data_IF_447438778973
#
_entry.id   IF_447438778973
#
_cell.length_a   1.000
_cell.length_b   1.000
_cell.length_c   1.000
_cell.angle_alpha   90.00
_cell.angle_beta   90.00
_cell.angle_gamma   90.00
#
_symmetry.space_group_name_H-M   'P 1'
#
loop_
_entity.id
_entity.type
_entity.pdbx_description
1 polymer ?
#
# COMPACT_ATOMS: atom_id res chain seq x y z
N UNK A 1 9.66 2.03 2.27
CA UNK A 1 9.11 3.72 2.59
C UNK A 1 7.33 3.42 3.42
N UNK A 2 6.89 3.91 4.36
CA UNK A 2 6.07 3.76 4.91
C UNK A 2 5.04 4.61 5.04
N UNK A 3 3.89 5.02 4.66
CA UNK A 3 2.79 6.23 4.54
C UNK A 3 1.90 5.82 5.71
N UNK A 4 1.62 6.59 6.35
CA UNK A 4 0.96 6.30 7.58
C UNK A 4 0.76 7.35 8.50
N UNK A 5 -0.52 8.45 7.51
CA UNK A 5 -1.25 9.56 8.29
C UNK A 5 -2.45 9.47 8.62
N UNK A 6 -3.12 10.38 9.28
CA UNK A 6 -3.77 10.78 9.58
C UNK A 6 -5.23 11.35 8.81
N UNK A 7 -4.77 11.67 7.71
CA UNK A 7 -5.90 12.34 7.01
C UNK A 7 -5.70 12.01 5.06
N UNK A 8 -6.61 12.46 4.52
CA UNK A 8 -6.79 11.90 3.01
C UNK A 8 -5.96 12.43 2.16
N UNK A 9 -5.54 14.11 2.15
CA UNK A 9 -5.10 14.96 1.88
C UNK A 9 -3.72 14.78 1.63
N UNK A 10 -3.11 14.39 3.17
CA UNK A 10 -1.57 13.85 3.31
C UNK A 10 -1.01 12.75 2.44
N UNK A 11 -1.80 11.65 2.50
CA UNK A 11 -1.53 10.48 2.01
C UNK A 11 -1.47 11.16 0.43
N UNK A 12 -2.68 11.58 -0.52
CA UNK A 12 -2.35 12.10 -1.77
C UNK A 12 -1.12 12.76 -2.35
N UNK A 13 -0.71 13.82 -1.41
CA UNK A 13 0.15 14.37 -1.58
C UNK A 13 1.65 13.67 -1.42
N UNK A 14 1.98 12.77 -0.71
CA UNK A 14 2.97 11.95 0.12
C UNK A 14 2.97 11.23 -1.08
N UNK A 15 1.46 10.41 -1.38
CA UNK A 15 1.93 9.01 -2.44
C UNK A 15 2.33 9.73 -4.19
N UNK A 16 1.90 11.01 -4.26
CA UNK A 16 2.19 11.82 -5.55
C UNK A 16 3.98 11.41 -5.80
N UNK A 17 4.65 11.94 -4.26
CA UNK A 17 5.57 12.39 -4.58
C UNK A 17 6.54 10.70 -4.40
N UNK A 18 6.11 10.10 -3.78
CA UNK A 18 6.37 9.22 -3.58
C UNK A 18 6.34 7.93 -4.55
N UNK A 19 5.63 7.94 -5.45
CA UNK A 19 5.50 6.98 -6.89
C UNK A 19 6.38 7.20 -7.64
N UNK A 20 6.91 8.68 -7.65
CA UNK A 20 8.38 8.97 -8.53
C UNK A 20 9.75 8.89 -7.78
N UNK A 21 9.94 8.29 -6.36
CA UNK A 21 10.86 7.69 -6.55
C UNK A 21 11.78 5.80 -6.42
N UNK A 22 12.54 5.76 -6.48
CA UNK A 22 12.93 4.55 -6.87
C UNK A 22 12.80 3.27 -5.85
N UNK A 23 11.81 3.79 -4.77
CA UNK A 23 11.96 3.22 -3.10
C UNK A 23 11.42 1.50 -3.51
N UNK A 24 11.94 0.71 -3.37
CA UNK A 24 12.23 -1.19 -3.58
C UNK A 24 10.91 -1.80 -2.38
N UNK A 25 10.31 -0.62 -1.73
CA UNK A 25 8.55 -0.69 -0.96
C UNK A 25 8.13 0.34 -0.53
N UNK A 26 6.90 0.33 -0.95
CA UNK A 26 6.08 1.71 -0.68
C UNK A 26 4.52 1.25 -0.22
N UNK A 27 3.98 1.20 1.14
CA UNK A 27 3.32 0.63 1.84
C UNK A 27 2.26 1.78 2.09
N UNK A 28 0.73 2.52 2.11
CA UNK A 28 -0.10 2.75 3.13
C UNK A 28 -0.89 2.26 3.68
N UNK A 29 -1.02 2.69 4.52
CA UNK A 29 -2.30 2.13 5.79
C UNK A 29 -3.22 2.87 5.34
N UNK A 30 -4.70 2.16 5.57
CA UNK A 30 -5.56 2.87 5.50
C UNK A 30 -6.51 1.37 4.33
N UNK A 31 -7.75 1.82 3.85
CA UNK A 31 -8.62 0.81 3.60
C UNK A 31 -8.38 0.56 2.12
N UNK A 32 -8.53 -0.43 1.08
CA UNK A 32 -8.37 -0.41 -0.12
C UNK A 32 -8.87 0.45 -0.80
N UNK A 33 -10.82 0.56 -0.44
CA UNK A 33 -11.14 1.56 -0.65
C UNK A 33 -10.83 3.06 -0.59
N UNK A 34 -9.91 3.80 0.52
CA UNK A 34 -9.26 5.04 -0.04
C UNK A 34 -8.22 4.75 -0.55
N UNK A 35 -7.81 3.95 -1.04
CA UNK A 35 -6.44 3.59 -1.90
C UNK A 35 -6.96 3.93 -3.50
N UNK A 36 -7.91 3.29 -3.88
CA UNK A 36 -8.39 3.00 -4.94
C UNK A 36 -8.94 4.66 -5.36
N UNK A 37 -9.52 5.48 -4.26
CA UNK A 37 -10.17 6.79 -4.75
C UNK A 37 -8.76 7.93 -5.19
N UNK A 38 -6.99 7.59 -3.97
CA UNK A 38 -6.40 8.02 -4.55
C UNK A 38 -6.00 7.92 -5.99
N UNK A 39 -5.55 6.46 -6.22
CA UNK A 39 -4.90 5.98 -7.01
C UNK A 39 -5.50 6.48 -8.71
N UNK A 40 -6.75 6.71 -8.75
CA UNK A 40 -7.76 7.10 -9.53
C UNK A 40 -7.36 8.63 -9.49
N UNK A 41 -7.61 9.40 -8.66
CA UNK A 41 -7.09 10.71 -8.98
C UNK A 41 -5.80 10.81 -9.02
N UNK A 42 -4.74 10.68 -8.76
CA UNK A 42 -3.13 10.50 -9.28
C UNK A 42 -3.23 10.55 -10.46
N UNK A 43 -3.42 9.17 -11.33
CA UNK A 43 -3.75 9.02 -12.67
C UNK A 43 -4.79 9.67 -13.33
N UNK A 44 -6.07 10.58 -12.75
CA UNK A 44 -6.12 11.43 -13.50
C UNK A 44 -5.11 12.92 -13.73
N UNK A 45 -4.10 12.76 -12.90
CA UNK A 45 -3.01 13.89 -12.56
C UNK A 45 -2.00 13.90 -13.50
N UNK A 46 -1.90 11.98 -14.66
CA UNK A 46 -0.91 12.10 -15.58
C UNK A 46 0.17 11.38 -15.12
N UNK A 47 -0.46 10.52 -13.02
CA UNK A 47 0.92 9.43 -12.80
C UNK A 47 0.60 8.02 -13.34
N UNK A 48 1.60 7.55 -14.10
CA UNK A 48 1.73 6.27 -14.52
C UNK A 48 1.20 5.35 -13.93
N UNK A 49 0.21 4.64 -14.81
CA UNK A 49 -0.40 3.49 -13.64
C UNK A 49 0.59 2.60 -12.97
N UNK A 50 1.70 2.31 -13.42
CA UNK A 50 2.90 1.02 -13.32
C UNK A 50 3.70 1.66 -12.27
N UNK A 51 3.61 3.17 -11.71
CA UNK A 51 4.18 3.70 -10.74
C UNK A 51 3.14 3.53 -9.51
N UNK A 52 2.10 3.75 -9.57
CA UNK A 52 0.38 2.98 -8.48
C UNK A 52 0.27 1.88 -7.96
N UNK A 53 0.89 0.77 -9.18
CA UNK A 53 0.89 -0.57 -8.94
C UNK A 53 2.30 -0.90 -7.96
N UNK A 54 2.76 -0.65 -7.36
CA UNK A 54 3.96 -0.41 -6.66
C UNK A 54 3.30 -0.36 -5.43
N UNK A 55 2.40 0.35 -5.05
CA UNK A 55 1.88 0.64 -3.80
C UNK A 55 1.35 -0.52 -3.13
N UNK A 56 1.19 -0.66 -1.91
CA UNK A 56 0.78 -1.93 -1.17
C UNK A 56 -0.18 -1.36 0.28
N UNK A 57 -1.21 -1.31 -0.57
CA UNK A 57 -2.42 -1.09 0.06
C UNK A 57 -3.78 -1.70 0.54
N UNK A 58 -4.06 -1.76 1.90
CA UNK A 58 -3.59 -2.08 2.79
C UNK A 58 -2.50 -2.85 3.22
N UNK A 59 -1.60 -2.10 3.63
CA UNK A 59 -0.44 -3.11 3.81
C UNK A 59 -0.55 -3.16 5.28
N UNK A 60 0.73 -4.91 5.64
CA UNK A 60 0.39 -5.72 6.67
C UNK A 60 0.34 -6.67 5.74
N UNK A 61 1.00 -7.52 6.29
CA UNK A 61 -0.07 -9.32 6.48
C UNK A 61 -1.17 -9.59 6.79
N UNK A 62 -2.28 -10.55 6.76
CA UNK A 62 -3.45 -10.82 7.03
C UNK A 62 -3.45 -11.70 8.40
N UNK A 63 -2.86 -11.21 9.42
CA UNK A 63 -2.66 -11.92 10.94
C UNK A 63 -3.81 -11.64 12.07
N UNK A 64 -5.06 -11.07 11.19
CA UNK A 64 -6.03 -10.58 12.07
C UNK A 64 -5.86 -9.43 13.20
N UNK A 65 -4.84 -8.63 12.61
CA UNK A 65 -4.74 -7.62 13.62
C UNK A 65 -5.89 -6.41 13.08
N UNK A 66 -5.95 -6.10 14.96
CA UNK A 66 -6.90 -4.92 15.55
C UNK A 66 -6.58 -3.98 16.01
N UNK A 67 -5.19 -4.18 16.69
CA UNK A 67 -4.57 -2.96 17.45
C UNK A 67 -3.21 -2.61 16.76
N UNK A 68 -3.04 -1.36 17.38
CA UNK A 68 -1.83 -0.33 16.54
C UNK A 68 -0.86 -0.96 16.62
N UNK A 69 -0.51 -2.25 17.77
CA UNK A 69 0.85 -2.99 18.13
C UNK A 69 1.11 -4.11 17.20
N UNK A 70 -0.31 -4.85 16.94
CA UNK A 70 -0.58 -6.25 16.14
C UNK A 70 -0.25 -5.62 14.56
N UNK A 71 -0.67 -4.44 14.66
CA UNK A 71 -0.97 -3.43 13.36
C UNK A 71 0.37 -3.46 12.63
N UNK A 72 1.26 -2.97 13.76
CA UNK A 72 2.69 -2.70 13.56
C UNK A 72 3.52 -3.93 13.02
N UNK A 73 3.43 -4.97 13.87
CA UNK A 73 3.80 -6.27 13.54
C UNK A 73 3.42 -7.05 12.01
N UNK A 74 2.36 -6.90 11.81
CA UNK A 74 2.07 -7.05 10.38
C UNK A 74 2.28 -6.58 9.29
N UNK A 75 2.92 -5.02 9.34
CA UNK A 75 3.65 -4.05 8.68
C UNK A 75 5.63 -4.62 8.54
N UNK A 76 5.62 -4.93 9.88
CA UNK A 76 6.84 -5.36 9.88
C UNK A 76 7.20 -6.80 9.48
N UNK A 77 6.03 -7.79 9.39
CA UNK A 77 6.26 -8.63 8.77
C UNK A 77 5.82 -8.90 7.11
N UNK A 78 5.46 -8.10 6.84
CA UNK A 78 5.42 -7.67 5.35
C UNK A 78 6.84 -7.35 5.03
N UNK A 79 7.27 -6.19 5.39
CA UNK A 79 8.41 -5.77 5.37
C UNK A 79 9.93 -6.77 5.35
N UNK A 80 9.78 -7.39 6.05
CA UNK A 80 10.91 -8.80 6.55
C UNK A 80 10.32 -9.83 5.05
N UNK A 81 8.97 -9.78 4.80
CA UNK A 81 8.31 -11.27 4.11
C UNK A 81 9.49 -10.48 2.64
N UNK A 82 8.94 -9.18 1.65
CA UNK A 82 9.68 -8.90 0.97
C UNK A 82 11.33 -8.34 0.23
N UNK A 83 11.49 -8.15 1.95
CA UNK A 83 13.08 -8.22 1.65
C UNK A 83 13.89 -9.90 1.66
N UNK A 84 13.18 -10.26 2.19
CA UNK A 84 13.37 -12.02 2.15
C UNK A 84 13.48 -12.48 0.71
N UNK A 85 12.24 -12.02 0.04
CA UNK A 85 11.72 -12.69 -1.47
C UNK A 85 10.80 -13.77 -0.91
N UNK A 86 10.46 -14.19 0.58
CA UNK A 86 9.18 -15.27 1.00
C UNK A 86 8.27 -15.02 0.23
N UNK A 87 8.15 -16.39 -0.50
CA UNK A 87 7.43 -16.24 -2.15
C UNK A 87 6.43 -17.39 -1.62
N UNK A 88 5.88 -18.30 -0.45
CA UNK A 88 4.94 -19.38 -0.09
C UNK A 88 4.33 -18.84 1.02
N UNK A 89 2.98 -18.93 1.18
CA UNK A 89 1.92 -19.00 2.28
C UNK A 89 1.80 -17.69 2.74
N UNK A 90 2.34 -16.06 2.12
CA UNK A 90 1.91 -15.12 2.81
C UNK A 90 0.51 -14.71 2.22
N UNK A 91 -0.26 -14.90 2.97
CA UNK A 91 -1.39 -13.81 2.94
C UNK A 91 -1.50 -12.64 3.55
N UNK A 92 -1.51 -11.58 2.03
CA UNK A 92 -1.81 -9.87 2.35
C UNK A 92 -2.75 -10.08 2.88
N UNK A 93 -3.43 -8.75 3.27
CA UNK A 93 -4.61 -8.41 3.49
C UNK A 93 -5.91 -8.10 2.06
N UNK A 94 -6.66 -8.90 1.67
CA UNK A 94 -7.01 -8.90 0.33
C UNK A 94 -7.59 -7.78 -0.23
N UNK A 95 -6.95 -7.29 -1.10
CA UNK A 95 -7.68 -6.26 -2.40
C UNK A 95 -9.03 -6.98 -2.71
N UNK A 96 -9.99 -6.87 -2.15
CA UNK A 96 -11.23 -6.92 -2.77
C UNK A 96 -11.05 -6.60 -4.47
N UNK A 97 -11.07 -7.75 -5.37
CA UNK A 97 -10.92 -7.83 -6.78
C UNK A 97 -10.01 -6.63 -7.76
N UNK A 98 -9.20 -7.12 -7.79
CA UNK A 98 -8.25 -6.38 -9.13
C UNK A 98 -9.28 -5.50 -9.85
N UNK A 99 -10.09 -4.75 -9.71
CA UNK A 99 -10.69 -3.67 -10.61
C UNK A 99 -9.72 -2.70 -11.03
N UNK A 100 -8.72 -3.18 -12.15
CA UNK A 100 -7.94 -2.52 -13.03
C UNK A 100 -7.15 -3.32 -14.01
N UNK A 101 -8.35 -4.31 -14.61
CA UNK A 101 -7.87 -4.99 -16.33
C UNK A 101 -8.66 -4.02 -17.07
N UNK A 102 -8.53 -3.13 -17.52
CA UNK A 102 -8.76 -2.49 -18.86
C UNK A 102 -8.19 -1.13 -19.22
#
# INVERSE_FOLDING_TARGET
MVIATRGHKDDMRLLRWAAETPVRYLGMIGSERKWLKIADALSQEGIAREKLDRVRSPMGLDIGALTPEEIAVAVVAEMIAVRRQAGRGIERKKSEKRVFSS
#
